data_IF_870095561774
#
_entry.id   IF_870095561774
#
_cell.length_a   1.000
_cell.length_b   1.000
_cell.length_c   1.000
_cell.angle_alpha   90.00
_cell.angle_beta   90.00
_cell.angle_gamma   90.00
#
_symmetry.space_group_name_H-M   'P 1'
#
loop_
_entity.id
_entity.type
_entity.pdbx_description
1 polymer ?
#
# COMPACT_ATOMS: atom_id res chain seq x y z
N UNK A 1 -46.73 33.86 -27.61
CA UNK A 1 -46.21 32.83 -26.91
C UNK A 1 -44.77 32.26 -26.70
N UNK A 2 -43.80 32.87 -26.35
CA UNK A 2 -42.43 33.15 -26.92
C UNK A 2 -42.09 32.04 -25.87
N UNK A 3 -41.63 30.44 -26.02
CA UNK A 3 -40.87 29.50 -25.41
C UNK A 3 -39.32 29.65 -25.63
N UNK A 4 -39.16 30.28 -24.19
CA UNK A 4 -37.47 29.97 -24.17
C UNK A 4 -37.00 28.55 -23.38
N UNK A 5 -36.43 28.07 -24.09
CA UNK A 5 -35.98 26.76 -24.08
C UNK A 5 -34.42 26.79 -23.20
N UNK A 6 -34.24 26.88 -22.40
CA UNK A 6 -33.23 27.33 -21.12
C UNK A 6 -32.61 25.27 -21.31
N UNK A 7 -31.35 25.15 -22.42
CA UNK A 7 -30.78 23.88 -22.60
C UNK A 7 -29.55 24.33 -21.05
N UNK A 8 -30.03 23.20 -19.98
CA UNK A 8 -28.82 22.99 -19.29
C UNK A 8 -28.20 22.34 -19.34
N UNK A 9 -26.67 22.72 -20.15
CA UNK A 9 -25.18 21.57 -19.71
C UNK A 9 -25.09 21.48 -18.68
N UNK A 10 -25.46 19.64 -18.42
CA UNK A 10 -24.95 18.82 -17.36
C UNK A 10 -23.64 18.57 -17.75
N UNK A 11 -22.21 19.25 -16.94
CA UNK A 11 -21.30 18.89 -16.87
C UNK A 11 -20.79 17.49 -15.88
N UNK A 12 -20.95 16.23 -16.58
CA UNK A 12 -20.50 15.28 -15.71
C UNK A 12 -19.27 14.98 -15.53
N UNK A 13 -18.62 15.75 -14.38
CA UNK A 13 -17.63 15.20 -14.39
C UNK A 13 -16.92 13.64 -14.20
N UNK A 14 -16.36 13.33 -14.75
CA UNK A 14 -15.52 12.04 -14.83
C UNK A 14 -14.34 11.51 -13.59
N UNK A 15 -15.17 11.67 -12.46
CA UNK A 15 -14.17 11.03 -11.29
C UNK A 15 -13.73 9.53 -12.14
N UNK A 16 -12.16 9.99 -12.30
CA UNK A 16 -11.66 9.02 -11.98
C UNK A 16 -11.11 8.46 -11.00
N UNK A 17 -11.68 6.56 -10.50
CA UNK A 17 -11.08 6.84 -9.15
C UNK A 17 -9.93 6.18 -9.21
N UNK A 18 -8.88 6.56 -8.84
CA UNK A 18 -7.40 6.28 -8.32
C UNK A 18 -7.40 4.65 -8.01
N UNK A 19 -6.64 3.81 -8.44
CA UNK A 19 -6.50 2.73 -7.63
C UNK A 19 -5.49 2.89 -6.38
N UNK A 20 -6.13 3.22 -5.41
CA UNK A 20 -5.77 2.98 -4.05
C UNK A 20 -5.22 1.99 -2.94
N UNK A 21 -3.12 2.35 -2.65
CA UNK A 21 -3.42 1.35 -1.34
C UNK A 21 -2.54 1.72 -0.16
N UNK A 22 -3.95 1.63 0.72
CA UNK A 22 -3.54 2.51 2.30
C UNK A 22 -2.81 1.50 3.11
N UNK A 23 -1.46 2.24 3.65
CA UNK A 23 -1.10 0.83 4.71
C UNK A 23 -1.47 2.21 6.59
N UNK A 24 -1.71 1.20 7.16
CA UNK A 24 -2.05 1.63 8.22
C UNK A 24 -0.81 0.89 9.72
N UNK A 25 -0.31 1.69 10.19
CA UNK A 25 0.46 1.43 11.09
C UNK A 25 -0.08 1.38 12.58
N UNK A 26 -0.50 -0.04 12.87
CA UNK A 26 -0.99 -0.12 14.51
C UNK A 26 0.50 -0.47 15.51
N UNK A 27 1.37 -0.34 15.18
CA UNK A 27 2.83 -0.14 15.85
C UNK A 27 2.69 0.82 16.69
N UNK A 28 3.98 0.66 17.74
CA UNK A 28 3.83 1.97 19.05
C UNK A 28 4.83 2.74 18.57
N UNK A 29 5.19 2.53 17.37
CA UNK A 29 6.32 3.83 16.86
C UNK A 29 6.37 4.14 15.59
N UNK A 30 6.64 5.36 14.68
CA UNK A 30 6.56 5.44 13.67
C UNK A 30 7.48 4.61 12.63
N UNK A 31 7.03 4.56 11.60
CA UNK A 31 7.98 3.52 9.87
C UNK A 31 8.02 4.70 9.09
N UNK A 32 8.69 4.65 7.88
CA UNK A 32 9.20 4.89 7.11
C UNK A 32 8.82 4.00 6.04
N UNK A 33 8.36 4.41 4.93
CA UNK A 33 7.83 4.59 3.75
C UNK A 33 8.26 4.78 2.37
N UNK A 34 9.18 4.13 1.38
CA UNK A 34 9.44 4.41 0.14
C UNK A 34 8.19 3.65 -0.94
N UNK A 35 8.38 4.36 -2.39
CA UNK A 35 7.92 3.39 -3.41
C UNK A 35 9.59 3.47 -4.42
N UNK A 36 9.77 1.88 -4.56
CA UNK A 36 10.37 2.06 -5.65
C UNK A 36 10.18 1.73 -6.54
N UNK A 37 10.62 1.25 -8.07
CA UNK A 37 10.71 0.51 -9.05
C UNK A 37 11.50 1.27 -10.76
N UNK A 38 11.34 1.64 -11.83
CA UNK A 38 12.08 1.73 -12.75
C UNK A 38 12.65 3.26 -12.56
N UNK A 39 11.64 3.99 -12.03
CA UNK A 39 11.87 5.43 -11.48
C UNK A 39 12.44 5.79 -10.45
N UNK A 40 13.18 6.69 -10.20
CA UNK A 40 14.03 7.27 -9.03
C UNK A 40 13.12 6.90 -7.66
N UNK A 41 13.75 6.30 -6.38
CA UNK A 41 12.50 6.12 -4.99
C UNK A 41 11.97 7.59 -4.76
N UNK A 42 10.47 7.21 -4.40
CA UNK A 42 9.70 8.50 -3.69
C UNK A 42 10.14 8.31 -2.06
N UNK A 43 10.23 9.10 -1.39
CA UNK A 43 10.00 8.95 0.30
C UNK A 43 11.63 9.47 0.83
N UNK A 44 11.01 8.96 1.78
CA UNK A 44 10.93 8.46 3.30
C UNK A 44 9.07 8.98 3.18
N UNK A 45 8.18 8.64 3.10
CA UNK A 45 7.23 9.10 3.90
C UNK A 45 7.42 8.64 5.58
N UNK A 46 6.58 9.32 6.29
CA UNK A 46 6.80 8.93 7.65
C UNK A 46 4.99 8.64 8.06
N UNK A 47 5.24 7.43 8.18
CA UNK A 47 4.17 6.52 8.27
C UNK A 47 4.13 6.89 10.39
N UNK A 48 3.21 7.67 10.57
CA UNK A 48 3.47 8.23 12.28
C UNK A 48 1.88 7.01 12.89
N UNK A 49 2.95 6.75 14.24
CA UNK A 49 2.05 5.83 15.23
C UNK A 49 0.78 6.03 14.61
N UNK A 50 -0.34 4.79 15.06
CA UNK A 50 -1.84 5.23 15.19
C UNK A 50 -2.17 5.60 13.89
N UNK A 51 -1.55 5.91 12.59
CA UNK A 51 -1.76 6.36 11.10
C UNK A 51 -1.97 5.78 10.26
N UNK A 52 -2.33 6.10 8.91
CA UNK A 52 -1.78 5.78 7.87
C UNK A 52 -1.44 7.04 6.88
N UNK A 53 -0.71 5.88 5.31
CA UNK A 53 -0.39 6.56 4.26
C UNK A 53 -1.15 5.89 3.10
N UNK A 54 -1.37 7.44 2.26
CA UNK A 54 -1.83 6.20 1.01
C UNK A 54 -0.75 6.70 -0.09
N UNK A 55 -0.86 5.44 -0.82
CA UNK A 55 -0.40 5.24 -2.34
C UNK A 55 -1.69 5.29 -3.30
N UNK A 56 -0.99 5.90 -4.56
CA UNK A 56 -1.76 5.37 -5.75
C UNK A 56 -1.34 4.43 -6.67
N UNK A 57 -1.98 3.26 -7.16
CA UNK A 57 -1.10 2.56 -7.84
C UNK A 57 -0.83 2.63 -9.21
N UNK A 58 0.18 3.00 -9.47
CA UNK A 58 0.52 3.10 -11.05
C UNK A 58 1.32 2.28 -11.89
N UNK A 59 1.21 2.17 -13.15
CA UNK A 59 2.17 0.92 -13.62
C UNK A 59 3.44 1.57 -13.91
N UNK A 60 4.43 0.69 -13.73
CA UNK A 60 5.86 1.28 -13.42
C UNK A 60 5.66 1.53 -15.35
N UNK A 61 6.84 2.18 -14.87
CA UNK A 61 7.44 2.97 -16.63
C UNK A 61 8.17 2.10 -17.58
N UNK A 62 8.63 0.59 -17.38
CA UNK A 62 9.26 -0.03 -17.57
C UNK A 62 8.58 -1.41 -17.56
N UNK A 63 7.49 -1.97 -18.70
CA UNK A 63 6.85 -3.13 -18.57
C UNK A 63 7.39 -4.26 -17.94
N UNK A 64 7.21 -5.01 -16.41
CA UNK A 64 7.12 -5.96 -15.98
C UNK A 64 8.59 -6.14 -15.23
N UNK A 65 8.48 -4.86 -14.80
CA UNK A 65 9.74 -4.99 -13.43
C UNK A 65 8.68 -4.65 -12.16
N UNK A 66 7.31 -3.80 -12.31
CA UNK A 66 6.43 -3.84 -10.93
C UNK A 66 7.05 -2.64 -9.70
N UNK A 67 6.26 -2.17 -9.10
CA UNK A 67 6.63 -1.37 -7.88
C UNK A 67 6.74 -1.82 -6.86
N UNK A 68 7.55 -1.60 -6.07
CA UNK A 68 7.57 -1.99 -4.30
C UNK A 68 7.11 -0.95 -3.12
N UNK A 69 6.43 -0.74 -2.52
CA UNK A 69 6.55 -0.31 -1.35
C UNK A 69 7.15 -1.01 -0.16
N UNK A 70 8.25 -0.46 0.01
CA UNK A 70 9.25 -0.89 1.09
C UNK A 70 8.57 -0.22 2.34
N UNK A 71 9.17 -0.63 3.45
CA UNK A 71 8.43 -0.33 4.71
C UNK A 71 9.77 -0.58 5.78
N UNK A 72 10.13 0.30 6.40
CA UNK A 72 11.16 -0.09 7.61
C UNK A 72 10.73 0.81 8.63
N UNK A 73 11.42 0.19 9.96
CA UNK A 73 11.24 1.04 11.22
C UNK A 73 12.69 1.90 11.13
N UNK A 74 13.57 1.94 10.24
CA UNK A 74 14.64 2.66 10.21
C UNK A 74 14.34 4.19 9.19
N UNK A 75 14.72 5.37 9.72
CA UNK A 75 14.29 6.18 8.96
C UNK A 75 15.12 6.16 7.17
N UNK A 76 16.24 5.60 7.26
CA UNK A 76 17.34 5.19 6.07
C UNK A 76 17.34 3.83 5.28
N UNK A 77 16.23 2.77 5.96
CA UNK A 77 16.18 1.58 5.83
C UNK A 77 16.34 1.02 4.50
N UNK A 78 16.50 1.55 3.14
CA UNK A 78 16.36 1.48 1.80
C UNK A 78 17.77 1.36 1.42
N UNK A 79 19.03 1.97 2.52
CA UNK A 79 20.05 2.45 2.01
C UNK A 79 20.90 1.92 2.67
N UNK A 80 20.75 1.70 4.27
CA UNK A 80 21.54 1.16 5.41
C UNK A 80 21.66 -0.15 5.61
N UNK A 81 20.72 -1.06 4.53
CA UNK A 81 20.59 -2.46 5.16
C UNK A 81 19.87 -2.87 6.30
N UNK A 82 18.87 -1.88 6.85
CA UNK A 82 18.31 -2.28 7.87
C UNK A 82 16.79 -3.25 7.12
N UNK A 83 15.71 -3.71 8.27
CA UNK A 83 15.40 -4.89 7.60
C UNK A 83 13.91 -3.97 7.00
N UNK A 84 13.41 -4.95 6.05
CA UNK A 84 11.92 -4.03 5.56
C UNK A 84 11.20 -5.11 5.10
N UNK A 85 9.48 -4.86 5.20
CA UNK A 85 8.53 -5.37 4.73
C UNK A 85 8.29 -4.80 3.28
N UNK A 86 7.86 -5.58 2.15
CA UNK A 86 7.70 -5.09 1.00
C UNK A 86 6.61 -5.30 0.40
N UNK A 87 5.51 -4.69 0.32
CA UNK A 87 4.48 -5.01 -0.58
C UNK A 87 4.80 -4.62 -2.76
N UNK A 88 4.78 -5.45 -3.21
CA UNK A 88 5.55 -5.51 -4.72
C UNK A 88 4.19 -5.53 -5.46
N UNK A 89 3.72 -4.74 -5.86
CA UNK A 89 2.75 -5.08 -7.37
C UNK A 89 3.46 -4.82 -8.96
N UNK A 90 2.56 -5.61 -9.26
CA UNK A 90 2.80 -4.73 -10.82
C UNK A 90 1.00 -4.81 -11.35
N UNK A 91 0.85 -3.47 -11.76
CA UNK A 91 -0.45 -2.64 -12.47
C UNK A 91 -0.70 -2.94 -13.65
N UNK A 92 -1.41 -3.82 -14.34
CA UNK A 92 -1.55 -3.55 -15.79
C UNK A 92 -2.28 -3.21 -16.43
N UNK A 93 -2.53 -2.60 -18.14
CA UNK A 93 -3.80 -2.01 -18.62
C UNK A 93 -5.16 -2.19 -18.61
N UNK A 94 -5.40 -3.41 -18.11
CA UNK A 94 -6.90 -3.74 -17.89
C UNK A 94 -6.92 -3.75 -16.34
N UNK A 95 -6.52 -2.94 -15.74
CA UNK A 95 -6.96 -2.71 -14.37
C UNK A 95 -6.38 -3.92 -13.27
N UNK A 96 -5.32 -5.33 -13.84
CA UNK A 96 -5.48 -6.10 -13.32
C UNK A 96 -4.15 -6.26 -12.29
N UNK A 97 -3.46 -6.57 -11.36
CA UNK A 97 -2.88 -6.52 -10.20
C UNK A 97 -1.82 -7.49 -10.26
N UNK A 98 -0.85 -7.95 -10.26
CA UNK A 98 0.15 -9.09 -9.53
C UNK A 98 0.45 -8.72 -8.33
N UNK A 99 0.65 -8.87 -7.03
CA UNK A 99 1.30 -8.66 -5.92
C UNK A 99 1.74 -9.50 -5.00
N UNK A 100 2.74 -9.27 -4.36
CA UNK A 100 2.97 -9.95 -3.29
C UNK A 100 3.58 -9.35 -1.64
N UNK A 101 3.96 -10.02 -1.25
CA UNK A 101 4.98 -9.74 0.25
C UNK A 101 5.91 -10.23 0.59
N UNK A 102 6.80 -10.11 0.96
CA UNK A 102 8.22 -10.29 0.90
C UNK A 102 9.09 -9.45 1.91
N UNK A 103 10.19 -9.82 2.96
CA UNK A 103 10.98 -9.79 3.40
C UNK A 103 12.23 -9.20 2.93
N UNK A 104 13.01 -7.99 3.15
CA UNK A 104 14.87 -8.01 2.56
C UNK A 104 15.02 -7.76 4.30
N UNK A 105 16.55 -8.05 4.10
CA UNK A 105 17.50 -7.74 5.45
C UNK A 105 16.65 -8.57 6.70
N UNK A 106 15.96 -9.46 6.83
CA UNK A 106 15.49 -9.69 8.33
C UNK A 106 14.10 -9.74 8.25
N UNK A 107 13.09 -9.98 9.56
CA UNK A 107 11.68 -9.88 9.27
C UNK A 107 11.64 -8.76 10.62
N UNK A 108 11.21 -7.50 9.79
CA UNK A 108 11.25 -6.03 11.25
C UNK A 108 9.98 -6.05 11.42
N UNK A 109 8.81 -7.05 11.21
CA UNK A 109 7.74 -6.77 12.10
C UNK A 109 7.64 -8.36 12.90
N UNK A 110 8.49 -9.18 12.91
CA UNK A 110 8.70 -10.92 13.81
C UNK A 110 7.74 -10.47 15.02
N UNK A 111 6.76 -11.49 15.18
CA UNK A 111 5.94 -11.28 16.38
C UNK A 111 4.91 -10.38 16.27
N UNK A 112 4.48 -10.03 15.63
CA UNK A 112 3.65 -8.63 14.90
C UNK A 112 2.92 -8.96 13.83
N UNK A 113 1.33 -8.83 13.93
CA UNK A 113 0.63 -9.44 12.71
C UNK A 113 0.42 -8.74 11.95
N UNK A 114 0.49 -9.02 10.80
CA UNK A 114 -0.10 -8.20 9.04
C UNK A 114 -0.93 -8.99 8.75
N UNK A 115 -1.98 -8.18 7.65
CA UNK A 115 -3.17 -8.53 7.11
C UNK A 115 -3.12 -7.21 6.13
N UNK A 116 -3.42 -7.95 4.92
CA UNK A 116 -3.42 -7.38 3.26
C UNK A 116 -4.73 -7.51 3.22
N UNK A 117 -5.69 -6.79 2.66
CA UNK A 117 -7.13 -6.99 1.97
C UNK A 117 -7.34 -6.40 0.86
N UNK A 118 -8.49 -6.84 -0.26
CA UNK A 118 -8.37 -6.32 -1.72
C UNK A 118 -9.69 -6.14 -1.50
N UNK A 119 -10.07 -4.48 -2.86
CA UNK A 119 -11.51 -4.58 -3.28
C UNK A 119 -10.93 -4.34 -4.75
N UNK A 120 -11.98 -4.82 -5.76
CA UNK A 120 -12.86 -5.99 -5.62
C UNK A 120 -12.20 -7.02 -4.60
N UNK A 121 -13.10 -8.18 -4.33
CA UNK A 121 -12.61 -9.23 -3.63
C UNK A 121 -11.34 -10.51 -4.07
N UNK A 122 -10.22 -10.22 -3.30
CA UNK A 122 -8.90 -11.22 -3.89
C UNK A 122 -8.56 -11.78 -2.60
N UNK A 123 -7.22 -12.96 -2.86
CA UNK A 123 -6.78 -13.80 -1.94
C UNK A 123 -6.28 -12.77 -0.92
N UNK A 124 -6.49 -12.23 0.40
CA UNK A 124 -5.78 -11.58 0.93
C UNK A 124 -4.08 -12.27 1.66
N UNK A 125 -3.57 -11.80 1.69
CA UNK A 125 -2.40 -12.13 2.79
C UNK A 125 -2.31 -11.77 4.16
N UNK A 126 -1.91 -12.68 4.90
CA UNK A 126 -2.44 -12.85 6.54
C UNK A 126 -0.56 -13.30 6.76
N UNK A 127 -0.09 -12.27 7.70
CA UNK A 127 1.46 -12.70 8.51
C UNK A 127 0.86 -12.61 10.33
N UNK A 128 0.79 -13.78 10.43
CA UNK A 128 -0.29 -13.67 11.98
C UNK A 128 1.30 -13.50 12.67
N UNK A 129 2.19 -13.90 12.70
CA UNK A 129 3.62 -13.77 13.49
C UNK A 129 4.80 -12.35 12.64
N UNK A 130 4.06 -11.52 11.66
CA UNK A 130 4.75 -10.57 11.21
C UNK A 130 5.87 -11.37 10.11
N UNK A 131 5.86 -12.82 10.05
CA UNK A 131 6.65 -13.23 8.89
C UNK A 131 6.23 -14.34 7.70
N UNK A 132 6.48 -14.39 6.80
CA UNK A 132 6.14 -14.73 5.69
C UNK A 132 5.87 -16.38 6.36
N UNK A 133 4.45 -16.86 5.99
CA UNK A 133 4.41 -18.25 5.90
C UNK A 133 4.23 -19.09 4.76
N UNK A 134 5.37 -20.17 5.53
CA UNK A 134 5.79 -21.16 3.92
C UNK A 134 4.66 -21.39 2.87
N UNK A 135 5.09 -21.20 1.59
CA UNK A 135 4.16 -21.46 0.42
C UNK A 135 3.44 -20.07 0.06
N UNK A 136 3.56 -18.57 1.11
CA UNK A 136 3.10 -17.72 0.33
C UNK A 136 3.48 -17.30 -0.47
N UNK A 137 2.56 -16.38 -1.87
CA UNK A 137 3.61 -16.31 -2.96
C UNK A 137 2.65 -14.88 -3.56
N UNK A 138 3.13 -14.83 -4.94
CA UNK A 138 2.65 -13.75 -5.68
C UNK A 138 0.82 -14.76 -6.08
N UNK A 139 0.03 -13.42 -5.82
CA UNK A 139 -1.65 -13.61 -6.04
C UNK A 139 -2.15 -12.16 -7.25
N UNK A 140 -3.04 -12.72 -7.79
CA UNK A 140 -4.04 -12.06 -9.10
C UNK A 140 -4.82 -11.47 -8.37
N UNK A 141 -5.66 -10.40 -8.32
CA UNK A 141 -6.19 -9.47 -8.82
C UNK A 141 -6.71 -8.83 -10.20
N UNK A 142 -8.16 -9.24 -10.39
CA UNK A 142 -8.37 -9.38 -11.73
C UNK A 142 -8.73 -7.75 -11.82
N UNK A 143 -9.40 -6.90 -11.23
CA UNK A 143 -9.65 -5.54 -11.70
C UNK A 143 -9.36 -4.76 -9.70
N UNK A 144 -8.39 -4.34 -9.42
CA UNK A 144 -7.65 -3.69 -8.63
C UNK A 144 -8.44 -2.46 -8.70
N UNK A 145 -8.72 -2.17 -7.30
CA UNK A 145 -9.61 -0.65 -6.87
C UNK A 145 -9.12 -0.20 -5.69
N UNK A 146 -9.21 -1.19 -4.46
CA UNK A 146 -8.52 -0.31 -3.23
C UNK A 146 -7.14 -1.81 -2.41
N UNK A 147 -6.42 -1.36 -1.97
CA UNK A 147 -5.54 -2.29 -0.78
C UNK A 147 -5.74 -1.28 0.42
N UNK A 148 -6.05 -2.45 1.09
CA UNK A 148 -5.65 -1.89 2.42
C UNK A 148 -4.66 -3.15 3.51
N UNK A 149 -3.34 -2.24 3.61
CA UNK A 149 -2.30 -2.99 4.30
C UNK A 149 -2.40 -2.43 6.28
N UNK A 150 -2.18 -3.68 7.02
CA UNK A 150 -2.45 -3.03 8.05
C UNK A 150 -1.47 -3.69 8.54
N UNK A 151 -0.38 -3.07 9.63
CA UNK A 151 0.86 -3.73 10.60
C UNK A 151 0.27 -3.61 11.62
N UNK A 152 1.21 -4.83 12.58
CA UNK A 152 1.30 -4.80 14.24
C UNK A 152 0.00 -4.66 14.73
N UNK A 153 -1.11 -5.51 13.94
CA UNK A 153 -2.53 -5.44 14.39
C UNK A 153 -2.45 -6.64 15.59
N UNK A 154 -3.74 -5.92 16.49
CA UNK A 154 -3.69 -6.14 17.95
C UNK A 154 -2.42 -5.53 18.67
N UNK A 155 -1.67 -5.15 18.36
CA UNK A 155 -1.12 -3.87 19.20
C UNK A 155 -1.68 -2.93 20.20
N UNK A 156 -1.19 -2.67 21.25
CA UNK A 156 -1.71 -1.51 21.85
C UNK A 156 -0.88 -0.33 21.50
N UNK A 157 -2.07 0.26 21.16
CA UNK A 157 -1.46 1.83 20.55
C UNK A 157 -0.62 2.28 22.21
N UNK A 158 0.14 3.20 21.76
CA UNK A 158 1.10 4.19 23.03
C UNK A 158 0.13 5.30 22.62
N UNK A 159 -0.83 5.65 23.62
CA UNK A 159 -1.95 6.75 23.48
C UNK A 159 -0.27 7.84 23.29
N UNK A 160 -0.57 9.13 23.07
CA UNK A 160 0.03 10.35 22.73
C UNK A 160 -0.46 11.26 23.67
N UNK A 161 0.01 11.05 24.80
CA UNK A 161 -0.94 12.46 25.71
C UNK A 161 -0.60 13.77 24.58
N UNK A 162 -1.09 14.48 24.39
CA UNK A 162 -1.08 16.14 23.55
C UNK A 162 -0.78 16.75 24.38
N UNK A 163 0.38 17.38 25.22
CA UNK A 163 0.97 18.15 26.12
C UNK A 163 0.18 19.61 25.72
#
# INVERSE_FOLDING_TARGET
MLFVQFIFAVLFAHFTSADEISIYNYCGQDLYTWETGSAAPRGPLVLAAGSNVQYYAEQDAVPGVGTVIAISKDPNGINNGAGQLNFQYTLNDDGSLWYEMSTNNGEPFKGKRIDATFAPASPPINWPEGVKPVGDGTRYNKKFEFATIKLCVGSKQKKRFEA
#
